data_IF_753420811095
#
_entry.id   IF_753420811095
#
_cell.length_a   1.000
_cell.length_b   1.000
_cell.length_c   1.000
_cell.angle_alpha   90.00
_cell.angle_beta   90.00
_cell.angle_gamma   90.00
#
_symmetry.space_group_name_H-M   'P 1'
#
loop_
_entity.id
_entity.type
_entity.pdbx_description
1 polymer ?
#
# COMPACT_ATOMS: atom_id res chain seq x y z
N UNK A 1 19.57 -10.24 -1.62
CA UNK A 1 19.08 -8.87 -1.07
C UNK A 1 17.96 -8.88 -1.74
N UNK A 2 16.81 -8.92 -0.92
CA UNK A 2 15.49 -8.58 -0.62
C UNK A 2 14.58 -8.40 -1.81
N UNK A 3 14.30 -8.75 -2.58
CA UNK A 3 13.46 -8.11 -3.81
C UNK A 3 11.82 -7.59 -3.62
N UNK A 4 11.68 -6.34 -3.77
CA UNK A 4 10.50 -6.03 -4.34
C UNK A 4 9.15 -5.83 -3.24
N UNK A 5 8.76 -6.67 -2.83
CA UNK A 5 7.36 -6.11 -1.87
C UNK A 5 8.06 -7.22 -0.42
N UNK A 6 7.96 -6.63 0.52
CA UNK A 6 8.17 -7.62 2.26
C UNK A 6 6.03 -7.25 2.39
N UNK A 7 4.93 -7.15 1.22
CA UNK A 7 3.85 -6.78 1.45
C UNK A 7 3.42 -8.18 0.72
N UNK A 8 2.31 -9.03 2.09
CA UNK A 8 1.99 -10.60 2.06
C UNK A 8 0.80 -10.16 0.79
N UNK A 9 0.73 -11.87 -0.26
CA UNK A 9 -0.11 -11.50 -0.99
C UNK A 9 -1.36 -10.91 -1.05
N UNK A 10 -2.15 -10.54 0.45
CA UNK A 10 -3.43 -10.05 0.71
C UNK A 10 -3.09 -8.35 0.85
N UNK A 11 -2.11 -8.59 1.28
CA UNK A 11 -2.13 -6.43 1.31
C UNK A 11 -1.42 -6.00 0.09
N UNK A 12 -0.88 -6.44 -0.71
CA UNK A 12 -0.68 -6.43 -2.58
C UNK A 12 -1.95 -6.30 -2.92
N UNK A 13 -2.85 -7.37 -3.07
CA UNK A 13 -4.11 -7.44 -3.74
C UNK A 13 -5.03 -6.40 -3.05
N UNK A 14 -4.85 -5.96 -1.91
CA UNK A 14 -5.51 -5.15 -1.27
C UNK A 14 -5.21 -3.65 -1.75
N UNK A 15 -3.68 -3.38 -1.90
CA UNK A 15 -3.43 -1.93 -2.69
C UNK A 15 -3.52 -1.95 -3.84
N UNK A 16 -3.35 -2.93 -4.77
CA UNK A 16 -3.30 -2.89 -6.17
C UNK A 16 -5.23 -2.52 -6.10
N UNK A 17 -6.42 -3.28 -6.06
CA UNK A 17 -8.09 -3.16 -5.77
C UNK A 17 -8.19 -1.43 -5.63
N UNK A 18 -7.51 -0.84 -4.42
CA UNK A 18 -7.37 0.07 -3.72
C UNK A 18 -6.95 1.52 -4.96
N UNK A 19 -5.60 1.20 -5.51
CA UNK A 19 -5.18 1.73 -6.65
C UNK A 19 -5.89 1.90 -7.87
N UNK A 20 -6.56 0.59 -8.61
CA UNK A 20 -7.00 0.19 -9.66
C UNK A 20 -8.90 0.76 -9.85
N UNK A 21 -9.55 0.72 -8.52
CA UNK A 21 -10.16 1.21 -8.26
C UNK A 21 -10.65 2.91 -7.73
N UNK A 22 -9.50 3.64 -7.73
CA UNK A 22 -9.73 5.04 -7.35
C UNK A 22 -9.88 5.11 -6.03
N UNK A 23 -9.55 4.22 -4.84
CA UNK A 23 -9.61 4.48 -3.92
C UNK A 23 -8.41 5.97 -3.25
N UNK A 24 -7.45 6.25 -4.03
CA UNK A 24 -6.92 7.06 -3.03
C UNK A 24 -6.61 8.41 -4.14
N UNK A 25 -7.31 7.67 -5.62
CA UNK A 25 -8.27 8.95 -6.32
C UNK A 25 -8.23 10.87 -5.54
N UNK A 26 -8.70 11.63 -6.10
CA UNK A 26 -9.37 13.03 -5.48
C UNK A 26 -10.32 13.87 -6.71
N UNK A 27 -11.25 13.66 -6.39
CA UNK A 27 -12.20 12.73 -5.77
C UNK A 27 -12.26 11.37 -5.74
N UNK A 28 -12.24 10.48 -4.51
CA UNK A 28 -12.05 9.37 -4.28
C UNK A 28 -13.40 8.89 -5.21
N UNK A 29 -13.09 7.84 -5.88
CA UNK A 29 -14.39 6.92 -6.91
C UNK A 29 -14.66 6.00 -6.38
N UNK A 30 -13.84 5.26 -5.20
CA UNK A 30 -14.69 4.06 -4.40
C UNK A 30 -14.04 4.55 -3.25
N UNK A 31 -14.92 3.47 -2.52
CA UNK A 31 -14.18 3.29 -0.63
C UNK A 31 -14.26 2.19 -0.24
N UNK A 32 -13.61 2.16 0.80
CA UNK A 32 -13.21 0.43 1.56
C UNK A 32 -14.34 -0.08 1.56
N UNK A 33 -15.67 0.01 1.32
CA UNK A 33 -16.65 -1.00 1.82
C UNK A 33 -16.92 -1.70 0.16
N UNK A 34 -17.10 -1.08 -0.56
CA UNK A 34 -17.20 -1.09 -1.80
C UNK A 34 -15.94 -2.02 -2.39
N UNK A 35 -14.95 -1.61 -1.88
CA UNK A 35 -13.53 -2.61 -2.20
C UNK A 35 -13.53 -4.12 -1.33
N UNK A 36 -14.09 -4.00 0.12
CA UNK A 36 -14.08 -5.18 0.68
C UNK A 36 -15.23 -6.10 0.21
N UNK A 37 -16.62 -5.63 -0.39
CA UNK A 37 -17.45 -6.43 -1.21
C UNK A 37 -16.87 -7.05 -2.37
N UNK A 38 -16.13 -6.01 -3.04
CA UNK A 38 -15.22 -6.69 -4.54
C UNK A 38 -14.61 -7.92 -4.56
N UNK A 39 -13.56 -7.53 -3.40
CA UNK A 39 -12.25 -8.57 -2.80
C UNK A 39 -13.37 -10.01 -2.15
N UNK A 40 -14.37 -10.01 -1.51
CA UNK A 40 -15.16 -10.73 -0.02
C UNK A 40 -14.91 -11.01 0.75
N UNK A 41 -14.17 -9.84 1.26
CA UNK A 41 -13.62 -9.81 2.57
C UNK A 41 -14.64 -8.62 3.48
N UNK A 42 -13.93 -9.46 4.69
CA UNK A 42 -14.63 -8.31 5.68
C UNK A 42 -13.97 -6.63 5.71
N UNK A 43 -14.75 -5.63 5.76
CA UNK A 43 -14.94 -4.70 5.36
C UNK A 43 -13.09 -4.31 7.07
N UNK A 44 -13.12 -4.78 7.90
CA UNK A 44 -12.38 -4.53 8.82
C UNK A 44 -11.23 -5.64 8.44
N UNK A 45 -11.48 -6.55 8.19
CA UNK A 45 -10.31 -7.28 7.22
C UNK A 45 -9.47 -6.57 5.75
N UNK A 46 -10.21 -5.44 4.88
CA UNK A 46 -9.54 -5.20 3.93
C UNK A 46 -9.01 -3.55 4.53
N UNK A 47 -9.12 -3.31 6.07
CA UNK A 47 -8.90 -1.92 6.37
C UNK A 47 -7.11 -2.19 6.89
N UNK A 48 -7.02 -3.68 7.77
CA UNK A 48 -6.26 -3.99 8.04
C UNK A 48 -4.93 -3.96 7.31
N UNK A 49 -5.58 -4.74 6.04
CA UNK A 49 -4.47 -5.15 5.00
C UNK A 49 -3.75 -3.76 4.15
N UNK A 50 -4.94 -2.79 4.08
CA UNK A 50 -4.58 -1.66 3.32
C UNK A 50 -3.53 -1.26 4.14
N UNK A 51 -4.10 -0.73 5.67
CA UNK A 51 -3.14 -0.73 6.87
C UNK A 51 -1.79 -1.16 7.18
N UNK A 52 -1.84 -2.01 7.04
CA UNK A 52 -0.27 -3.03 7.13
C UNK A 52 0.61 -2.70 5.61
N UNK A 53 -0.18 -2.38 4.53
CA UNK A 53 0.83 -2.46 3.28
C UNK A 53 1.08 -0.90 3.55
N UNK A 54 0.26 0.09 3.68
CA UNK A 54 0.48 1.35 3.98
C UNK A 54 2.24 1.66 5.10
N UNK A 55 1.60 1.12 5.69
CA UNK A 55 2.80 0.82 7.23
C UNK A 55 4.06 0.74 6.82
N UNK A 56 4.14 -0.18 6.28
CA UNK A 56 5.35 -0.76 5.06
C UNK A 56 6.10 0.48 4.31
N UNK A 57 5.31 0.16 3.48
CA UNK A 57 5.51 1.42 2.15
C UNK A 57 6.20 2.73 2.70
N UNK A 58 4.69 3.45 3.84
CA UNK A 58 5.97 4.42 4.73
C UNK A 58 7.04 4.53 5.42
N UNK A 59 7.07 3.19 5.94
CA UNK A 59 8.61 3.08 6.60
C UNK A 59 9.35 3.14 5.64
N UNK A 60 9.59 2.59 4.36
CA UNK A 60 9.91 1.59 3.69
C UNK A 60 10.65 3.16 3.18
N UNK A 61 10.03 3.86 2.84
CA UNK A 61 10.15 5.33 2.06
C UNK A 61 11.17 6.32 2.75
N UNK A 62 10.33 6.25 4.48
CA UNK A 62 11.56 6.70 5.02
C UNK A 62 13.07 6.27 5.49
N UNK A 63 13.05 5.20 5.25
CA UNK A 63 14.42 4.27 5.49
C UNK A 63 15.05 4.68 4.22
N UNK A 64 14.77 4.93 3.03
CA UNK A 64 15.30 5.09 1.61
C UNK A 64 15.81 6.27 2.01
N UNK A 65 14.09 7.20 2.00
CA UNK A 65 14.98 8.67 1.81
C UNK A 65 16.05 9.06 3.33
N UNK A 66 16.24 8.15 4.14
CA UNK A 66 17.18 8.58 4.94
C UNK A 66 18.76 7.98 4.54
N UNK A 67 18.67 6.90 3.83
CA UNK A 67 19.84 6.91 2.95
C UNK A 67 20.16 7.77 2.05
N UNK A 68 21.08 8.83 2.50
CA UNK A 68 20.96 10.26 1.59
C UNK A 68 22.03 9.42 0.34
N UNK A 69 21.64 9.92 -0.64
CA UNK A 69 22.21 9.94 -1.86
C UNK A 69 23.98 10.43 -1.72
N UNK A 70 25.03 9.35 -0.93
CA UNK A 70 26.13 9.55 -0.64
C UNK A 70 27.24 9.30 -1.89
N UNK A 71 26.53 9.24 -2.99
CA UNK A 71 27.11 9.42 -4.48
C UNK A 71 27.13 11.17 -4.93
N UNK A 72 26.30 11.40 -4.67
CA UNK A 72 26.74 13.21 -5.46
C UNK A 72 27.82 13.90 -4.57
N UNK A 73 29.12 13.60 -4.51
CA UNK A 73 29.73 14.59 -4.48
C UNK A 73 31.36 13.79 -3.58
N UNK A 74 32.23 13.39 -4.21
CA UNK A 74 33.77 13.18 -3.92
C UNK A 74 34.37 12.71 -5.13
#
# INVERSE_FOLDING_TARGET
VGDGSDLSPEQEAALRAAVEHGYYETPRETDVGDLADHLGVPRSTLTYRLRRAEEQLAKRFVADARLPDSAAGA
#
